data_IF_621944347424
#
_entry.id   IF_621944347424
#
_cell.length_a   1.000
_cell.length_b   1.000
_cell.length_c   1.000
_cell.angle_alpha   90.00
_cell.angle_beta   90.00
_cell.angle_gamma   90.00
#
_symmetry.space_group_name_H-M   'P 1'
#
loop_
_entity.id
_entity.type
_entity.pdbx_description
1 polymer ?
#
# COMPACT_ATOMS: atom_id res chain seq x y z
N UNK A 1 -19.88 -8.96 -2.46
CA UNK A 1 -19.28 -10.29 -2.22
C UNK A 1 -17.62 -10.22 -1.69
N UNK A 2 -17.40 -10.47 -0.51
CA UNK A 2 -15.83 -10.55 -0.05
C UNK A 2 -15.26 -11.85 -0.61
N UNK A 3 -14.71 -11.89 -1.31
CA UNK A 3 -13.64 -13.45 -1.14
C UNK A 3 -12.15 -12.89 -0.47
N UNK A 4 -12.63 -13.91 1.03
CA UNK A 4 -10.99 -13.88 1.13
C UNK A 4 -9.87 -14.85 0.72
N UNK A 5 -8.75 -14.62 0.02
CA UNK A 5 -7.76 -15.78 0.11
C UNK A 5 -7.31 -16.51 0.89
N UNK A 6 -7.66 -17.68 1.22
CA UNK A 6 -6.65 -18.28 2.44
C UNK A 6 -5.42 -19.32 1.64
N UNK A 7 -4.24 -17.97 1.19
CA UNK A 7 -3.20 -19.26 0.96
C UNK A 7 -1.92 -18.92 1.65
N UNK A 8 -0.85 -19.77 1.29
CA UNK A 8 0.45 -19.19 2.01
C UNK A 8 0.64 -17.70 1.24
N UNK A 9 0.81 -16.78 1.98
CA UNK A 9 1.32 -15.55 1.41
C UNK A 9 2.52 -15.34 1.54
N UNK A 10 3.97 -15.44 0.64
CA UNK A 10 4.87 -15.44 0.63
C UNK A 10 5.38 -13.50 -0.08
N UNK A 11 4.53 -12.48 0.57
CA UNK A 11 5.07 -11.26 0.43
C UNK A 11 5.83 -11.07 1.40
N UNK A 12 7.18 -10.39 1.19
CA UNK A 12 8.06 -10.20 2.07
C UNK A 12 7.51 -9.24 2.86
N UNK A 13 6.77 -8.17 2.27
CA UNK A 13 5.76 -7.36 3.05
C UNK A 13 5.16 -7.48 4.20
N UNK A 14 5.37 -8.69 4.56
CA UNK A 14 4.12 -9.57 5.61
C UNK A 14 4.89 -10.10 6.61
N UNK A 15 6.56 -9.81 6.86
CA UNK A 15 7.34 -9.88 7.80
C UNK A 15 6.69 -9.12 9.17
N UNK A 16 5.78 -9.88 9.34
CA UNK A 16 4.82 -9.03 10.48
C UNK A 16 5.13 -10.19 11.86
N UNK A 17 5.52 -9.33 13.26
CA UNK A 17 5.54 -9.61 14.61
C UNK A 17 4.23 -10.77 14.53
N UNK A 18 3.69 -11.90 14.66
CA UNK A 18 2.59 -13.29 14.50
C UNK A 18 1.83 -12.40 15.66
N UNK A 19 0.77 -11.75 14.79
CA UNK A 19 -0.35 -11.49 15.20
C UNK A 19 -1.67 -12.56 14.94
N UNK A 20 -2.90 -12.51 15.27
CA UNK A 20 -4.14 -13.70 14.47
C UNK A 20 -4.23 -12.74 12.89
N UNK A 21 -3.80 -13.40 12.10
CA UNK A 21 -3.77 -13.15 10.68
C UNK A 21 -5.21 -12.92 10.26
N UNK A 22 -6.16 -13.97 10.48
CA UNK A 22 -7.72 -13.69 10.41
C UNK A 22 -7.92 -12.67 10.55
N UNK A 23 -8.14 -12.11 12.01
CA UNK A 23 -8.63 -10.65 12.39
C UNK A 23 -7.77 -9.63 11.86
N UNK A 24 -6.42 -9.46 11.45
CA UNK A 24 -6.15 -8.31 10.73
C UNK A 24 -6.81 -7.79 9.04
N UNK A 25 -6.90 -9.28 8.97
CA UNK A 25 -6.71 -9.43 7.45
C UNK A 25 -8.33 -8.99 7.27
N UNK A 26 -9.49 -9.45 8.50
CA UNK A 26 -11.41 -8.78 7.97
C UNK A 26 -11.45 -7.99 8.27
N UNK A 27 -10.21 -7.38 9.31
CA UNK A 27 -10.27 -5.36 9.51
C UNK A 27 -10.04 -4.99 8.09
N UNK A 28 -9.01 -5.19 7.36
CA UNK A 28 -7.91 -4.90 6.41
C UNK A 28 -9.56 -5.09 5.07
N UNK A 29 -10.34 -5.80 5.03
CA UNK A 29 -10.86 -6.30 3.65
C UNK A 29 -11.99 -5.90 4.10
N UNK A 30 -12.91 -5.27 5.57
CA UNK A 30 -14.05 -4.82 5.67
C UNK A 30 -13.90 -3.21 5.90
N UNK A 31 -12.74 -2.87 6.03
CA UNK A 31 -12.28 -1.06 5.71
C UNK A 31 -12.63 -1.07 3.98
N UNK A 32 -12.03 -2.21 3.12
CA UNK A 32 -12.98 -1.60 1.54
C UNK A 32 -14.22 -1.53 1.77
N UNK A 33 -15.03 -2.61 2.59
CA UNK A 33 -16.52 -2.54 2.18
C UNK A 33 -16.73 -1.20 2.57
N UNK A 34 -16.79 -0.70 3.64
CA UNK A 34 -16.87 0.73 4.69
C UNK A 34 -16.47 1.91 3.94
N UNK A 35 -15.64 1.68 3.16
CA UNK A 35 -15.09 3.05 2.73
C UNK A 35 -15.56 3.35 1.09
N UNK A 36 -16.08 1.93 0.07
CA UNK A 36 -16.16 2.10 -0.94
C UNK A 36 -17.62 1.99 -0.95
N UNK A 37 -18.39 0.99 -0.29
CA UNK A 37 -19.40 0.66 -0.57
C UNK A 37 -20.73 1.51 0.89
N UNK A 38 -20.49 2.17 1.51
CA UNK A 38 -21.84 2.74 2.34
C UNK A 38 -21.82 3.91 1.95
N UNK A 39 -23.77 4.24 1.25
CA UNK A 39 -24.07 4.70 0.67
C UNK A 39 -24.38 5.92 1.74
N UNK A 40 -24.21 7.09 0.99
CA UNK A 40 -25.02 8.30 1.57
C UNK A 40 -26.71 8.64 1.16
N UNK A 41 -26.63 9.74 1.67
CA UNK A 41 -28.55 9.72 1.10
C UNK A 41 -28.50 10.23 -0.49
N UNK A 42 -27.63 10.78 -0.63
CA UNK A 42 -27.48 10.94 -2.34
C UNK A 42 -27.15 9.85 -3.29
N UNK A 43 -26.45 9.04 -2.98
CA UNK A 43 -26.10 7.25 -3.37
C UNK A 43 -26.94 6.00 -2.90
N UNK A 44 -27.98 6.91 -1.76
CA UNK A 44 -28.83 5.93 -1.61
C UNK A 44 -30.24 6.51 -2.55
N UNK A 45 -30.70 7.59 -2.55
CA UNK A 45 -31.03 7.91 -3.99
C UNK A 45 -30.98 7.64 -5.41
N UNK A 46 -29.74 7.36 -5.78
CA UNK A 46 -29.22 7.33 -7.55
C UNK A 46 -29.69 5.44 -7.29
N UNK A 47 -29.21 5.19 -6.05
CA UNK A 47 -29.40 3.30 -5.92
C UNK A 47 -31.03 2.61 -5.91
N UNK A 48 -31.87 3.75 -5.52
CA UNK A 48 -33.32 3.99 -5.24
C UNK A 48 -33.13 3.24 -7.19
N UNK A 49 -33.44 4.85 -7.54
CA UNK A 49 -33.49 4.75 -9.28
C UNK A 49 -33.05 4.02 -9.94
N UNK A 50 -31.74 3.27 -9.63
CA UNK A 50 -31.12 2.30 -10.87
C UNK A 50 -31.07 0.79 -10.18
N UNK A 51 -32.40 0.45 -8.71
CA UNK A 51 -32.23 -0.34 -8.37
C UNK A 51 -30.99 -1.34 -8.08
N UNK A 52 -30.03 -0.68 -7.39
CA UNK A 52 -28.90 -0.69 -6.95
C UNK A 52 -27.46 -0.42 -7.24
N UNK A 53 -26.42 -1.06 -7.41
CA UNK A 53 -25.47 0.03 -7.37
C UNK A 53 -25.33 -0.04 -9.19
N UNK A 54 -24.59 0.25 -9.68
CA UNK A 54 -24.46 -0.22 -11.65
C UNK A 54 -23.13 -0.39 -11.38
N UNK A 55 -22.61 -1.33 -12.15
CA UNK A 55 -21.51 -1.83 -12.47
C UNK A 55 -20.97 -1.07 -13.71
N UNK A 56 -19.70 -0.91 -13.85
CA UNK A 56 -19.18 -0.26 -15.38
C UNK A 56 -19.23 -1.45 -16.12
N UNK A 57 -19.81 -1.02 -18.10
CA UNK A 57 -19.26 -1.76 -18.61
C UNK A 57 -18.78 -1.21 -20.00
N UNK A 58 -17.74 -2.67 -20.55
CA UNK A 58 -16.84 -1.97 -21.64
C UNK A 58 -17.65 -1.08 -22.90
N UNK A 59 -18.91 -3.13 -23.35
CA UNK A 59 -20.19 -2.08 -24.09
C UNK A 59 -20.71 -1.35 -23.80
N UNK A 60 -21.06 -0.43 -22.65
CA UNK A 60 -21.63 0.55 -22.48
C UNK A 60 -20.76 1.53 -21.83
N UNK A 61 -20.27 2.58 -22.66
CA UNK A 61 -19.11 3.61 -21.61
C UNK A 61 -20.14 4.62 -20.45
N UNK A 62 -21.44 4.58 -20.61
CA UNK A 62 -22.12 5.51 -20.08
C UNK A 62 -22.15 4.63 -18.74
N UNK A 63 -22.50 3.66 -18.49
CA UNK A 63 -22.65 3.01 -17.41
C UNK A 63 -21.25 3.11 -16.55
N UNK A 64 -20.46 3.83 -16.61
CA UNK A 64 -19.27 4.30 -15.81
C UNK A 64 -19.78 6.16 -14.75
N UNK A 65 -20.60 6.46 -15.57
CA UNK A 65 -21.08 7.77 -15.37
C UNK A 65 -22.21 7.38 -14.25
N UNK A 66 -23.11 6.08 -14.62
CA UNK A 66 -24.15 5.53 -13.44
C UNK A 66 -23.81 4.80 -12.72
N UNK A 67 -22.48 4.42 -12.62
CA UNK A 67 -21.73 3.71 -11.59
C UNK A 67 -20.92 4.41 -10.24
N UNK A 68 -20.40 5.43 -11.08
CA UNK A 68 -20.00 6.60 -10.18
C UNK A 68 -21.63 7.42 -9.80
N UNK A 69 -22.32 7.58 -9.84
CA UNK A 69 -23.27 8.31 -9.22
C UNK A 69 -24.02 7.36 -8.19
N UNK A 70 -24.03 5.79 -7.91
CA UNK A 70 -24.49 5.11 -7.40
C UNK A 70 -22.80 4.37 -6.39
N UNK A 71 -21.75 4.61 -6.78
CA UNK A 71 -20.82 4.63 -5.77
C UNK A 71 -19.61 4.88 -6.23
N UNK A 72 -19.64 6.22 -6.03
CA UNK A 72 -18.42 7.38 -6.22
C UNK A 72 -16.81 7.03 -5.92
N UNK A 73 -17.12 6.36 -4.43
CA UNK A 73 -15.70 5.86 -3.86
C UNK A 73 -15.42 4.64 -4.48
N UNK A 74 -15.69 4.34 -5.30
CA UNK A 74 -15.11 2.94 -6.20
C UNK A 74 -13.86 3.61 -7.06
N UNK A 75 -14.11 4.87 -7.03
CA UNK A 75 -13.26 5.48 -8.88
C UNK A 75 -11.72 6.53 -7.71
N UNK A 76 -11.75 5.77 -6.37
CA UNK A 76 -10.76 6.87 -5.76
C UNK A 76 -9.75 5.62 -6.37
N UNK A 77 -8.60 6.08 -5.83
CA UNK A 77 -7.37 5.65 -6.44
C UNK A 77 -7.17 4.21 -5.48
N UNK A 78 -5.90 3.18 -6.04
CA UNK A 78 -5.81 1.91 -5.12
C UNK A 78 -5.00 2.69 -3.69
N UNK A 79 -3.65 3.42 -3.95
CA UNK A 79 -3.22 3.94 -2.92
C UNK A 79 -3.95 4.14 -1.65
N UNK A 80 -5.13 5.21 -2.17
CA UNK A 80 -6.36 5.44 -1.14
C UNK A 80 -6.87 4.10 -0.67
N UNK A 81 -7.52 3.37 -0.63
CA UNK A 81 -7.96 2.06 -0.65
C UNK A 81 -7.10 1.21 0.08
N UNK A 82 -6.08 1.02 -0.12
CA UNK A 82 -4.80 0.10 0.59
C UNK A 82 -4.52 0.27 1.24
N UNK A 83 -3.85 2.07 1.55
CA UNK A 83 -3.31 2.86 2.25
C UNK A 83 -4.08 2.58 3.74
N UNK A 84 -5.68 3.37 3.34
CA UNK A 84 -7.02 3.12 4.53
C UNK A 84 -6.81 1.82 5.52
N UNK A 85 -6.97 1.13 4.19
CA UNK A 85 -7.26 -0.83 4.93
C UNK A 85 -6.21 -0.85 5.93
N UNK A 86 -4.65 -0.68 5.30
CA UNK A 86 -3.87 -1.13 6.36
C UNK A 86 -3.64 -0.09 7.22
N UNK A 87 -4.05 1.17 7.43
CA UNK A 87 -3.93 1.86 8.51
C UNK A 87 -5.17 1.66 9.50
N UNK A 88 -6.37 0.91 9.31
CA UNK A 88 -7.47 0.53 10.21
C UNK A 88 -6.92 -0.52 10.60
N UNK A 89 -6.61 -1.82 9.73
CA UNK A 89 -6.37 -2.92 10.23
C UNK A 89 -4.99 -2.88 11.31
N UNK A 90 -4.28 -1.69 11.08
CA UNK A 90 -3.25 -1.38 12.22
C UNK A 90 -4.03 -0.91 13.62
N UNK A 91 -4.65 -0.16 13.38
CA UNK A 91 -5.72 0.89 14.51
C UNK A 91 -6.64 -0.28 15.29
N UNK A 92 -7.51 -1.14 14.48
CA UNK A 92 -8.90 -1.16 15.05
C UNK A 92 -8.51 -3.16 15.56
N UNK A 93 -7.43 -3.51 14.62
CA UNK A 93 -6.93 -4.79 15.07
C UNK A 93 -6.84 -5.36 16.41
N UNK A 94 -6.52 -4.62 17.47
CA UNK A 94 -5.82 -4.89 18.97
C UNK A 94 -4.33 -5.58 18.42
N UNK A 95 -4.12 -5.25 17.35
CA UNK A 95 -2.80 -6.78 17.28
C UNK A 95 -1.92 -5.38 16.55
N UNK A 96 -0.79 -6.01 16.34
CA UNK A 96 0.44 -5.37 15.48
C UNK A 96 0.27 -5.10 14.02
N UNK A 97 -0.93 -4.55 13.00
CA UNK A 97 -1.00 -4.17 12.00
C UNK A 97 0.56 -4.09 11.38
N UNK A 98 0.66 -3.78 9.85
CA UNK A 98 1.52 -3.20 8.94
C UNK A 98 1.82 -2.45 9.55
N UNK A 99 1.27 -1.38 9.54
CA UNK A 99 1.88 -0.05 10.21
C UNK A 99 3.33 0.18 11.36
N UNK A 100 3.08 -1.35 11.91
CA UNK A 100 4.06 -1.01 12.74
C UNK A 100 5.32 -2.28 12.46
N UNK A 101 5.46 -2.62 11.49
CA UNK A 101 6.62 -3.27 10.24
C UNK A 101 7.34 -2.25 10.17
N UNK A 102 8.27 -2.92 10.09
CA UNK A 102 9.43 -2.32 9.85
C UNK A 102 9.73 -2.16 8.01
N UNK A 103 9.32 -3.02 7.62
CA UNK A 103 9.22 -2.60 5.96
C UNK A 103 9.31 -1.46 5.36
N UNK A 104 8.36 -1.13 5.65
CA UNK A 104 7.97 0.62 4.90
C UNK A 104 9.36 1.28 5.45
N UNK A 105 9.63 1.55 6.47
CA UNK A 105 10.24 2.68 7.03
C UNK A 105 11.99 1.74 6.51
N UNK A 106 11.94 1.14 6.29
CA UNK A 106 13.29 0.53 5.35
C UNK A 106 13.05 1.04 4.20
N UNK A 107 11.91 0.62 3.11
CA UNK A 107 11.94 1.13 2.00
C UNK A 107 11.85 2.76 1.53
N UNK A 108 11.65 3.50 2.88
CA UNK A 108 11.69 4.68 2.75
C UNK A 108 12.94 5.44 2.88
N UNK A 109 13.32 4.72 3.71
CA UNK A 109 14.95 5.08 4.63
C UNK A 109 16.13 4.84 3.30
N UNK A 110 15.78 3.74 2.48
CA UNK A 110 16.26 2.83 1.55
C UNK A 110 16.60 4.37 0.24
N UNK A 111 15.44 4.65 -0.26
CA UNK A 111 14.81 5.88 -0.91
C UNK A 111 15.21 7.16 -0.52
N UNK A 112 15.32 7.25 0.17
CA UNK A 112 16.26 8.87 0.95
C UNK A 112 17.72 8.44 0.76
N UNK A 113 18.55 7.44 1.54
CA UNK A 113 19.84 7.16 1.51
C UNK A 113 20.12 7.13 -0.05
N UNK A 114 19.88 6.73 -1.11
CA UNK A 114 19.60 6.52 -2.42
C UNK A 114 19.77 7.73 -3.10
N UNK A 115 19.13 8.87 -2.81
CA UNK A 115 18.65 9.90 -3.28
C UNK A 115 17.62 9.46 -4.38
N UNK A 116 16.82 8.22 -4.33
CA UNK A 116 15.80 7.87 -5.24
C UNK A 116 15.02 9.30 -5.29
N UNK A 117 14.05 8.77 -6.37
CA UNK A 117 12.32 9.44 -6.01
C UNK A 117 11.21 8.83 -5.35
N UNK A 118 10.64 9.98 -4.46
CA UNK A 118 9.59 9.46 -3.95
C UNK A 118 8.28 9.63 -4.56
N UNK A 119 7.42 8.82 -5.22
CA UNK A 119 6.49 9.65 -6.04
C UNK A 119 5.63 10.18 -5.71
N UNK A 120 5.10 11.16 -6.82
CA UNK A 120 3.83 12.32 -6.58
C UNK A 120 2.64 10.88 -6.76
N UNK A 121 1.95 11.71 -6.36
CA UNK A 121 -0.29 10.71 -6.72
C UNK A 121 0.54 10.31 -8.38
N UNK A 122 0.89 11.29 -9.28
CA UNK A 122 0.80 10.74 -10.77
C UNK A 122 1.18 9.92 -10.85
N UNK A 123 2.53 9.86 -10.50
CA UNK A 123 4.09 9.06 -10.68
C UNK A 123 3.21 7.52 -9.57
N UNK A 124 2.54 7.44 -8.74
CA UNK A 124 2.66 6.48 -8.51
C UNK A 124 1.32 5.82 -9.26
N UNK A 125 0.45 6.26 -9.83
CA UNK A 125 -0.61 5.80 -10.24
C UNK A 125 -0.09 5.19 -11.67
N UNK A 126 1.08 6.11 -12.55
CA UNK A 126 1.34 5.64 -13.31
C UNK A 126 2.35 3.98 -13.66
N UNK A 127 2.78 3.40 -11.95
CA UNK A 127 3.90 2.60 -11.91
C UNK A 127 3.87 1.01 -13.01
N UNK A 128 2.68 1.11 -13.64
CA UNK A 128 2.76 0.04 -14.16
C UNK A 128 3.94 -0.11 -15.83
N UNK A 129 4.22 1.43 -15.89
CA UNK A 129 5.13 2.05 -16.76
C UNK A 129 6.22 1.98 -16.29
N UNK A 130 6.46 1.45 -15.29
CA UNK A 130 8.76 1.24 -14.59
C UNK A 130 8.29 -0.32 -14.26
N UNK A 131 9.92 -0.08 -14.53
CA UNK A 131 10.97 -1.79 -14.33
C UNK A 131 10.63 -1.86 -12.73
N UNK A 132 9.62 -1.34 -12.05
CA UNK A 132 9.88 -1.55 -10.69
C UNK A 132 9.10 -2.85 -9.86
N UNK A 133 9.54 -4.02 -9.44
CA UNK A 133 9.88 -4.98 -8.83
C UNK A 133 8.37 -5.08 -7.83
N UNK A 134 8.15 -3.62 -7.20
CA UNK A 134 7.29 -3.50 -6.24
C UNK A 134 5.90 -2.98 -6.58
N UNK A 135 5.73 -2.89 -8.33
CA UNK A 135 4.98 -3.22 -8.48
C UNK A 135 3.27 -3.77 -7.82
N UNK A 136 2.10 -2.87 -7.85
CA UNK A 136 0.95 -3.24 -6.82
C UNK A 136 1.11 -2.94 -5.00
N UNK A 137 2.71 -3.36 -4.68
CA UNK A 137 3.17 -2.79 -3.85
C UNK A 137 2.87 -1.20 -3.27
N UNK A 138 3.47 -1.30 -4.09
CA UNK A 138 3.84 0.57 -3.82
C UNK A 138 2.39 1.10 -3.40
N UNK A 139 1.45 0.87 -3.76
CA UNK A 139 -0.27 1.63 -3.25
C UNK A 139 -0.27 1.30 -2.25
N UNK A 140 0.33 0.24 -1.54
CA UNK A 140 -0.23 -0.23 0.41
C UNK A 140 0.93 0.80 0.64
N UNK A 141 2.79 0.73 0.25
CA UNK A 141 3.27 1.76 0.74
C UNK A 141 3.44 3.11 1.00
N UNK A 142 2.72 4.06 0.11
CA UNK A 142 2.96 5.22 -0.25
C UNK A 142 1.84 5.68 0.34
N UNK A 143 0.11 4.72 0.30
CA UNK A 143 -1.05 4.84 0.57
C UNK A 143 -1.16 4.97 2.57
N UNK A 144 -0.06 4.25 2.84
CA UNK A 144 0.09 3.88 4.46
C UNK A 144 0.64 4.84 4.66
N UNK A 145 1.97 4.87 4.26
CA UNK A 145 2.64 5.96 5.06
C UNK A 145 2.20 7.68 4.64
N UNK A 146 1.15 8.07 4.06
CA UNK A 146 0.81 9.25 3.95
C UNK A 146 -0.41 9.58 4.78
N UNK A 147 -1.00 8.27 4.81
CA UNK A 147 -2.06 8.42 5.63
C UNK A 147 -2.23 8.21 7.41
N UNK A 148 -0.70 7.54 7.42
CA UNK A 148 -0.20 7.38 9.02
C UNK A 148 0.23 9.04 9.10
N UNK A 149 1.05 9.76 8.49
CA UNK A 149 1.60 11.33 8.30
C UNK A 149 0.73 12.18 8.93
N UNK A 150 -0.40 12.10 8.07
CA UNK A 150 -2.16 12.55 7.79
C UNK A 150 -2.99 12.45 9.48
N UNK A 151 -2.48 11.32 9.56
CA UNK A 151 -3.55 11.42 11.13
C UNK A 151 -2.81 11.60 12.40
N UNK A 152 -1.31 11.52 11.99
CA UNK A 152 -0.26 11.91 12.59
C UNK A 152 -0.21 13.92 13.12
N UNK A 153 -0.63 14.02 11.86
CA UNK A 153 -0.35 16.12 11.67
C UNK A 153 -1.83 16.53 11.81
N UNK A 154 -2.67 15.73 11.36
CA UNK A 154 -4.14 16.20 11.69
C UNK A 154 -5.37 15.88 12.79
N UNK A 155 -4.89 14.44 13.15
CA UNK A 155 -5.81 13.79 13.94
C UNK A 155 -6.20 12.73 13.48
N UNK A 156 -6.50 11.51 14.12
CA UNK A 156 -7.03 10.33 13.32
C UNK A 156 -8.38 10.19 12.86
N UNK A 157 -8.86 11.52 13.98
CA UNK A 157 -10.68 11.82 13.74
C UNK A 157 -10.81 12.14 12.19
N UNK A 158 -9.78 13.13 11.72
CA UNK A 158 -9.64 13.61 10.34
C UNK A 158 -9.80 12.74 9.28
N UNK A 159 -8.81 11.88 9.63
CA UNK A 159 -8.69 10.64 8.71
C UNK A 159 -10.56 9.77 8.70
N UNK A 160 -10.59 9.69 9.62
CA UNK A 160 -11.94 8.85 9.49
C UNK A 160 -13.36 9.50 8.96
N UNK A 161 -12.87 11.42 9.00
CA UNK A 161 -14.16 12.14 8.37
C UNK A 161 -13.94 12.02 6.95
N UNK A 162 -12.14 11.71 6.49
CA UNK A 162 -12.18 12.04 4.82
C UNK A 162 -12.40 10.52 4.17
N UNK A 163 -12.41 9.53 5.27
CA UNK A 163 -13.16 8.00 4.68
C UNK A 163 -14.67 7.84 4.36
N UNK A 164 -15.05 8.13 5.45
CA UNK A 164 -16.03 7.84 5.64
C UNK A 164 -17.81 8.86 4.20
N UNK A 165 -18.23 8.24 4.40
CA UNK A 165 -19.34 8.44 3.43
C UNK A 165 -20.62 8.52 4.24
N UNK A 166 -20.48 9.88 4.83
CA UNK A 166 -21.84 10.22 5.75
C UNK A 166 -22.35 10.82 4.70
N UNK A 167 -23.73 11.41 5.78
CA UNK A 167 -24.31 12.58 5.07
C UNK A 167 -24.00 13.93 4.97
N UNK A 168 -23.63 14.78 3.78
CA UNK A 168 -22.96 16.09 3.60
C UNK A 168 -21.25 15.58 2.61
N UNK A 169 -21.06 14.71 2.98
CA UNK A 169 -19.28 14.08 2.65
C UNK A 169 -19.44 14.47 0.80
N UNK A 170 -18.37 15.01 0.35
CA UNK A 170 -17.70 15.19 -1.07
C UNK A 170 -18.19 13.97 -1.62
N UNK A 171 -18.29 13.55 -3.14
CA UNK A 171 -18.54 12.31 -3.97
C UNK A 171 -17.10 11.76 -4.01
N UNK A 172 -16.42 12.51 -4.29
CA UNK A 172 -15.04 12.69 -4.93
C UNK A 172 -13.72 12.50 -3.84
N UNK A 173 -12.98 11.66 -3.52
CA UNK A 173 -12.12 11.89 -2.86
C UNK A 173 -11.55 12.95 -2.17
N UNK A 174 -11.01 13.69 -3.15
CA UNK A 174 -10.29 14.85 -3.07
C UNK A 174 -10.87 15.77 -3.07
N UNK A 175 -11.81 16.12 -3.12
CA UNK A 175 -12.97 17.04 -2.71
C UNK A 175 -13.50 17.01 -1.35
N UNK A 176 -13.54 15.71 -0.71
CA UNK A 176 -13.67 15.35 0.35
C UNK A 176 -12.43 15.66 1.23
N UNK A 177 -11.31 15.29 0.69
CA UNK A 177 -9.77 15.61 1.27
C UNK A 177 -9.70 17.17 1.73
N UNK A 178 -10.18 17.82 0.37
CA UNK A 178 -9.77 19.58 0.81
C UNK A 178 -10.69 19.96 1.75
N UNK A 179 -12.09 19.03 1.69
CA UNK A 179 -13.38 20.12 2.93
C UNK A 179 -12.58 19.89 3.96
N UNK A 180 -12.23 17.78 4.45
CA UNK A 180 -11.94 18.13 6.20
C UNK A 180 -10.31 18.70 6.01
N UNK A 181 -9.56 18.69 5.34
CA UNK A 181 -8.05 19.44 5.86
C UNK A 181 -7.60 20.77 5.76
N UNK A 182 -8.66 21.39 4.60
CA UNK A 182 -8.47 22.59 4.26
C UNK A 182 -7.32 22.78 3.51
N UNK A 183 -7.22 21.67 2.71
CA UNK A 183 -5.50 22.21 1.71
C UNK A 183 -6.34 21.09 0.68
N UNK A 184 -5.11 21.10 -0.59
CA UNK A 184 -5.70 19.79 -1.35
C UNK A 184 -4.64 18.92 -1.25
N UNK A 185 -5.02 17.66 -1.73
CA UNK A 185 -4.17 16.32 -1.44
C UNK A 185 -3.08 16.64 -1.99
N UNK A 186 -2.42 16.99 -3.14
CA UNK A 186 -1.60 17.57 -3.98
C UNK A 186 -0.42 18.44 -3.15
N UNK A 187 -0.94 19.40 -2.41
CA UNK A 187 -0.13 19.83 -1.32
C UNK A 187 0.41 18.96 0.21
N UNK A 188 -0.51 18.15 0.35
CA UNK A 188 -0.34 17.71 1.59
C UNK A 188 0.25 16.24 1.27
N UNK A 189 0.37 16.21 0.03
CA UNK A 189 1.51 14.66 -0.51
C UNK A 189 2.74 15.32 -0.75
N UNK A 190 2.53 16.16 -1.10
CA UNK A 190 4.06 17.31 -1.17
C UNK A 190 4.89 17.71 0.40
N UNK A 191 4.01 17.93 0.76
CA UNK A 191 4.49 18.37 2.19
C UNK A 191 5.21 17.00 3.31
N UNK A 192 4.29 15.95 2.94
CA UNK A 192 4.63 14.84 3.61
C UNK A 192 5.76 14.20 2.86
N UNK A 193 5.64 14.00 1.21
CA UNK A 193 6.90 13.66 0.89
C UNK A 193 8.34 14.60 1.32
N UNK A 194 8.37 15.65 1.61
CA UNK A 194 9.05 16.64 2.28
C UNK A 194 9.73 16.13 3.78
N UNK A 195 8.57 15.45 5.01
CA UNK A 195 8.46 15.93 5.78
C UNK A 195 9.31 13.97 5.85
N UNK A 196 8.72 13.22 5.17
CA UNK A 196 9.40 12.17 4.72
C UNK A 196 11.13 12.27 4.48
N UNK A 197 11.42 12.70 3.79
CA UNK A 197 12.72 13.07 3.48
C UNK A 197 13.49 13.66 5.09
N UNK A 198 12.86 14.21 5.84
CA UNK A 198 13.82 15.06 6.54
C UNK A 198 13.81 13.90 8.09
N UNK A 199 12.49 12.89 8.06
CA UNK A 199 12.36 11.99 9.12
C UNK A 199 13.55 10.66 8.62
N UNK A 200 13.54 10.18 7.79
CA UNK A 200 14.10 9.46 6.78
C UNK A 200 15.98 9.78 7.38
N UNK A 201 16.29 10.69 6.91
CA UNK A 201 17.45 11.65 7.12
C UNK A 201 18.14 11.54 8.85
N UNK A 202 16.71 12.18 9.73
CA UNK A 202 17.18 11.84 10.80
C UNK A 202 16.94 10.39 11.36
N UNK A 203 16.38 9.54 11.12
CA UNK A 203 16.43 8.24 11.17
C UNK A 203 17.83 7.79 10.86
N UNK A 204 18.26 7.64 9.43
CA UNK A 204 19.47 7.56 9.26
C UNK A 204 21.00 7.71 10.03
N UNK A 205 20.71 9.15 10.71
CA UNK A 205 21.61 9.66 11.09
C UNK A 205 21.88 8.69 12.82
N UNK A 206 20.51 8.84 13.22
CA UNK A 206 20.80 7.36 14.63
C UNK A 206 21.01 6.07 14.30
N UNK A 207 20.53 5.61 12.87
CA UNK A 207 21.39 4.16 12.64
C UNK A 207 22.46 4.15 12.36
N UNK A 208 23.35 5.40 12.04
CA UNK A 208 24.68 4.65 11.50
C UNK A 208 25.55 5.38 13.07
N UNK A 209 24.55 5.20 14.00
CA UNK A 209 25.43 5.58 15.55
C UNK A 209 26.22 3.82 16.03
N UNK A 210 25.57 2.80 15.02
CA UNK A 210 25.47 1.70 15.59
C UNK A 210 26.50 0.84 14.88
N UNK A 211 27.09 -0.52 15.01
CA UNK A 211 27.96 -0.87 14.15
C UNK A 211 26.95 -1.77 12.95
N UNK A 212 27.33 -1.67 11.87
CA UNK A 212 26.50 -2.64 10.70
C UNK A 212 27.13 -4.19 10.74
N UNK A 213 26.66 -4.85 10.87
CA UNK A 213 26.94 -6.34 10.58
C UNK A 213 27.32 -6.19 8.68
N UNK A 214 28.56 -6.47 8.69
CA UNK A 214 29.35 -6.46 7.32
C UNK A 214 28.83 -7.85 6.94
N UNK A 215 28.45 -7.62 5.25
CA UNK A 215 27.85 -8.69 4.48
C UNK A 215 28.64 -8.78 3.01
N UNK A 216 28.70 -9.63 2.43
CA UNK A 216 29.26 -10.56 0.96
C UNK A 216 28.06 -10.73 0.48
N UNK A 217 27.45 -9.80 -0.93
CA UNK A 217 27.01 -9.95 -2.07
C UNK A 217 27.62 -12.00 -2.20
N UNK A 218 26.27 -12.61 -2.73
CA UNK A 218 26.28 -14.01 -3.05
C UNK A 218 25.84 -14.34 -4.40
N UNK A 219 25.50 -13.08 -5.20
CA UNK A 219 24.89 -13.17 -6.43
C UNK A 219 25.61 -11.49 -7.04
N UNK A 220 26.08 -11.60 -8.35
CA UNK A 220 26.80 -10.25 -9.06
C UNK A 220 25.59 -9.64 -10.01
N UNK A 221 24.26 -10.62 -10.03
CA UNK A 221 23.17 -10.35 -10.92
C UNK A 221 22.05 -9.85 -10.28
N UNK A 222 21.31 -9.00 -10.79
CA UNK A 222 19.83 -8.68 -9.82
C UNK A 222 19.19 -10.16 -10.10
N UNK A 223 18.46 -10.41 -8.86
CA UNK A 223 17.76 -12.09 -9.56
C UNK A 223 15.82 -11.13 -9.41
N UNK A 224 16.15 -9.87 -9.16
CA UNK A 224 14.47 -9.56 -9.25
C UNK A 224 13.97 -9.84 -7.95
N UNK A 225 12.74 -10.16 -7.61
CA UNK A 225 12.26 -11.21 -6.21
C UNK A 225 12.29 -11.90 -6.39
N UNK A 226 12.80 -12.31 -5.16
CA UNK A 226 13.35 -13.97 -4.77
C UNK A 226 12.29 -14.42 -3.22
N UNK A 227 12.32 -15.58 -3.24
CA UNK A 227 11.99 -16.30 -2.19
C UNK A 227 12.56 -16.06 -1.00
N UNK A 228 12.45 -16.86 0.28
CA UNK A 228 13.37 -16.95 1.35
C UNK A 228 14.23 -18.25 1.04
N UNK A 229 15.58 -17.87 0.95
CA UNK A 229 17.04 -18.68 0.77
C UNK A 229 17.47 -20.00 1.40
N UNK A 230 17.66 -21.30 1.04
CA UNK A 230 17.83 -22.23 1.50
C UNK A 230 19.13 -22.57 1.45
N UNK A 231 19.95 -23.09 2.72
CA UNK A 231 21.51 -22.82 2.61
C UNK A 231 21.39 -24.57 2.60
N UNK A 232 22.33 -25.33 1.86
CA UNK A 232 22.52 -26.46 1.72
C UNK A 232 24.08 -26.26 2.21
N UNK A 233 24.70 -26.73 3.38
CA UNK A 233 25.97 -26.66 4.02
C UNK A 233 27.51 -27.80 3.08
N UNK A 234 26.39 -28.71 2.66
CA UNK A 234 27.09 -29.90 2.13
C UNK A 234 27.25 -29.56 0.72
N UNK A 235 26.62 -29.06 -0.09
CA UNK A 235 27.15 -28.62 -1.44
C UNK A 235 27.73 -27.17 -1.75
N UNK A 236 27.54 -26.59 -0.74
CA UNK A 236 27.64 -24.59 -0.72
C UNK A 236 27.01 -23.96 -1.03
N UNK A 237 25.85 -24.41 -1.55
CA UNK A 237 24.36 -23.75 -2.34
C UNK A 237 23.45 -22.76 -1.58
N UNK A 238 23.18 -22.06 -2.34
CA UNK A 238 21.53 -21.23 -1.48
C UNK A 238 20.41 -21.49 -3.08
N UNK A 239 19.52 -22.33 -2.57
CA UNK A 239 18.40 -22.35 -3.15
C UNK A 239 17.53 -21.63 -2.89
N UNK A 240 16.90 -20.55 -4.18
CA UNK A 240 16.12 -19.74 -4.01
C UNK A 240 14.61 -19.68 -5.22
N UNK A 241 13.62 -19.58 -4.77
CA UNK A 241 12.67 -19.24 -6.22
C UNK A 241 12.95 -18.02 -6.65
N UNK A 242 13.18 -17.68 -7.89
CA UNK A 242 13.21 -16.55 -8.86
C UNK A 242 12.34 -15.77 -9.45
N UNK A 243 11.76 -14.79 -9.52
CA UNK A 243 10.47 -13.89 -10.24
C UNK A 243 11.50 -12.94 -10.87
N UNK A 244 11.95 -13.05 -11.94
CA UNK A 244 12.58 -12.04 -13.21
C UNK A 244 10.84 -11.61 -13.68
N UNK A 245 11.28 -10.12 -14.30
CA UNK A 245 9.73 -9.47 -15.17
C UNK A 245 10.54 -10.33 -16.61
N UNK A 246 9.60 -10.71 -17.49
CA UNK A 246 9.74 -11.45 -18.94
C UNK A 246 10.19 -12.83 -18.90
N UNK A 247 10.91 -12.91 -17.56
CA UNK A 247 11.14 -14.80 -17.48
C UNK A 247 10.21 -15.80 -16.78
N UNK A 248 10.45 -16.74 -16.99
CA UNK A 248 9.55 -18.13 -16.53
C UNK A 248 10.28 -17.89 -15.01
N UNK A 249 9.27 -18.37 -13.59
CA UNK A 249 10.00 -17.94 -12.33
C UNK A 249 10.39 -19.87 -12.20
N UNK A 250 11.20 -19.93 -11.50
CA UNK A 250 12.12 -21.25 -11.53
C UNK A 250 13.12 -21.11 -10.01
N UNK A 251 13.45 -22.07 -10.08
CA UNK A 251 14.53 -22.01 -8.27
C UNK A 251 15.64 -22.13 -9.03
N UNK A 252 16.60 -20.94 -8.65
CA UNK A 252 18.09 -20.77 -8.98
C UNK A 252 19.07 -21.77 -7.52
N UNK A 253 20.06 -22.14 -7.94
CA UNK A 253 21.11 -22.58 -7.37
C UNK A 253 22.28 -21.18 -7.35
N UNK A 254 22.51 -20.81 -6.10
CA UNK A 254 23.28 -20.05 -5.79
C UNK A 254 24.66 -20.19 -5.50
N UNK A 255 25.97 -20.47 -6.18
CA UNK A 255 27.21 -21.06 -5.37
C UNK A 255 28.06 -20.03 -4.83
N UNK A 256 27.81 -20.26 -3.09
CA UNK A 256 28.41 -19.33 -2.50
C UNK A 256 29.85 -19.23 -2.58
N UNK A 257 30.42 -19.31 -3.25
CA UNK A 257 31.86 -19.55 -3.24
C UNK A 257 32.51 -18.39 -4.64
N UNK A 258 31.74 -19.20 -5.78
CA UNK A 258 31.88 -18.89 -7.27
C UNK A 258 31.07 -17.79 -7.77
N UNK A 259 29.53 -17.16 -7.15
CA UNK A 259 28.67 -16.51 -7.85
C UNK A 259 29.25 -14.85 -7.83
#
# INVERSE_FOLDING_TARGET
NVNIGIGPFNYVYETMPASERMNWLMHHELTHIVTTDMPNNVDRFWRGLFRGKVSTSIDDPISIMYSYLTNPRRYAPRWYHEGSAVFMESWMANTKGRVFGAYDEMVFRTRVRANATIYDIVGLESEGKTTDFQIGVNSYLYGTRFICYAANTYGPEKFVEWVSRKDGSKAYFTSQFKKVFGLSIDKAWSDWIQWEREFQTNNLELVRQYPTTQFRPVSNMSLGSVSKGFYDDKNGKIYVGVFYPAEVSHIAAIDVKTS
#
